data_IF_871586593122
#
_entry.id   IF_871586593122
#
_cell.length_a   1.000
_cell.length_b   1.000
_cell.length_c   1.000
_cell.angle_alpha   90.00
_cell.angle_beta   90.00
_cell.angle_gamma   90.00
#
_symmetry.space_group_name_H-M   'P 1'
#
loop_
_entity.id
_entity.type
_entity.pdbx_description
1 polymer ?
#
# COMPACT_ATOMS: atom_id res chain seq x y z
N UNK A 1 -1.36 -9.84 9.73
CA UNK A 1 -0.89 -10.93 8.61
C UNK A 1 0.37 -10.21 8.18
N UNK A 2 1.76 -10.67 8.06
CA UNK A 2 3.05 -10.14 7.74
C UNK A 2 2.94 -9.79 5.86
N UNK A 3 3.17 -8.58 5.46
CA UNK A 3 3.25 -8.85 4.17
C UNK A 3 4.58 -9.38 3.60
N UNK A 4 4.42 -10.23 2.34
CA UNK A 4 5.55 -10.42 2.04
C UNK A 4 6.83 -9.58 1.32
N UNK A 5 6.24 -8.59 0.85
CA UNK A 5 6.90 -7.67 0.37
C UNK A 5 6.28 -5.85 0.65
N UNK A 6 7.03 -5.35 1.45
CA UNK A 6 6.69 -3.89 1.17
C UNK A 6 7.29 -2.91 0.34
N UNK A 7 6.43 -2.27 -0.65
CA UNK A 7 7.05 -1.05 -1.53
C UNK A 7 6.58 -0.20 -1.37
N UNK A 8 7.09 1.41 -1.45
CA UNK A 8 6.81 2.75 -0.73
C UNK A 8 6.90 3.27 -2.24
N UNK A 9 5.93 3.82 -2.29
CA UNK A 9 5.09 4.73 -3.21
C UNK A 9 5.28 6.05 -3.03
N UNK A 10 5.11 6.91 -3.86
CA UNK A 10 5.13 8.67 -3.65
C UNK A 10 3.50 8.99 -4.33
N UNK A 11 2.28 7.93 -4.58
CA UNK A 11 1.16 8.55 -5.06
C UNK A 11 0.23 7.68 -4.08
N UNK A 12 -1.07 8.82 -3.86
CA UNK A 12 -2.24 7.95 -3.45
C UNK A 12 -3.18 7.14 -4.26
N UNK A 13 -2.48 6.50 -5.36
CA UNK A 13 -3.23 6.28 -6.05
C UNK A 13 -2.20 5.26 -6.83
N UNK A 14 -2.55 3.94 -6.48
CA UNK A 14 -1.28 2.74 -7.14
C UNK A 14 -1.90 1.64 -7.60
N UNK A 15 -1.66 1.65 -9.16
CA UNK A 15 -1.91 0.44 -10.12
C UNK A 15 -0.74 -0.57 -9.98
N UNK A 16 -0.96 -1.53 -9.09
CA UNK A 16 -0.77 -3.24 -8.76
C UNK A 16 -1.19 -3.80 -10.03
N UNK A 17 -0.57 -4.69 -11.09
CA UNK A 17 -0.67 -5.85 -11.57
C UNK A 17 0.08 -7.32 -11.64
N UNK A 18 0.63 -7.18 -10.07
CA UNK A 18 1.57 -8.41 -10.01
C UNK A 18 2.63 -8.99 -10.25
N UNK A 19 3.56 -7.98 -10.89
CA UNK A 19 4.59 -8.15 -12.19
C UNK A 19 4.45 -8.65 -13.17
N UNK A 20 3.22 -8.09 -13.59
CA UNK A 20 3.40 -7.78 -15.44
C UNK A 20 3.67 -9.04 -16.46
N UNK A 21 3.58 -10.18 -15.49
CA UNK A 21 4.09 -11.86 -15.68
C UNK A 21 2.56 -12.56 -15.73
N UNK A 22 2.51 -13.80 -16.38
CA UNK A 22 1.56 -15.06 -15.99
C UNK A 22 0.59 -15.06 -14.70
N UNK A 23 1.14 -15.33 -13.96
CA UNK A 23 1.29 -14.94 -12.40
C UNK A 23 1.16 -13.67 -11.47
N UNK A 24 0.50 -12.96 -12.40
CA UNK A 24 0.25 -11.69 -12.01
C UNK A 24 -1.51 -11.90 -11.78
N UNK A 25 -2.03 -10.45 -11.22
CA UNK A 25 -3.59 -10.47 -11.60
C UNK A 25 -3.58 -9.30 -12.51
N UNK A 26 -4.89 -8.99 -12.50
CA UNK A 26 -5.24 -8.16 -13.39
C UNK A 26 -5.24 -6.44 -12.87
N UNK A 27 -4.78 -5.51 -13.74
CA UNK A 27 -4.30 -4.38 -13.18
C UNK A 27 -5.63 -3.83 -11.97
N UNK A 28 -4.97 -3.87 -11.20
CA UNK A 28 -5.90 -3.18 -9.75
C UNK A 28 -5.76 -1.55 -9.63
N UNK A 29 -6.11 -0.35 -8.93
CA UNK A 29 -6.02 0.81 -8.75
C UNK A 29 -5.90 0.81 -7.32
N UNK A 30 -5.02 0.69 -6.03
CA UNK A 30 -5.19 1.01 -4.75
C UNK A 30 -5.20 2.47 -4.40
N UNK A 31 -6.06 2.65 -3.30
CA UNK A 31 -6.10 3.88 -2.58
C UNK A 31 -5.69 4.17 -1.36
N UNK A 32 -4.43 5.15 -0.95
CA UNK A 32 -3.54 4.76 0.26
C UNK A 32 -3.93 6.20 1.24
N UNK A 33 -5.72 6.86 0.09
CA UNK A 33 -5.61 8.18 1.34
C UNK A 33 -5.94 7.90 2.44
N UNK A 34 -6.47 7.12 2.81
CA UNK A 34 -7.25 6.80 4.22
C UNK A 34 -6.20 6.40 5.12
N UNK A 35 -5.13 5.97 5.29
CA UNK A 35 -4.26 5.07 6.30
C UNK A 35 -2.64 5.11 5.50
N UNK A 36 -2.72 6.12 4.43
CA UNK A 36 -1.06 5.98 3.83
C UNK A 36 -0.26 4.37 3.71
N UNK A 37 -1.25 3.49 4.00
CA UNK A 37 -0.63 2.09 3.23
C UNK A 37 -1.98 1.38 2.91
N UNK A 38 -1.83 0.39 2.36
CA UNK A 38 -2.82 -1.23 2.18
C UNK A 38 -2.00 -2.64 1.57
N UNK A 39 -2.67 -3.42 2.42
CA UNK A 39 -2.34 -4.54 2.33
C UNK A 39 -2.86 -5.28 1.30
N UNK A 40 -2.37 -5.63 0.02
CA UNK A 40 -3.21 -6.30 -1.30
C UNK A 40 -3.51 -7.88 -0.99
N UNK A 41 -4.26 -8.51 -0.82
CA UNK A 41 -4.24 -10.00 -0.50
C UNK A 41 -4.32 -10.85 -1.36
N UNK A 42 -4.05 -10.40 -3.00
CA UNK A 42 -3.58 -11.09 -4.14
C UNK A 42 -2.11 -11.32 -4.60
N UNK A 43 -1.78 -10.21 -3.82
CA UNK A 43 0.07 -10.01 -4.03
C UNK A 43 0.95 -10.28 -3.12
N UNK A 44 0.23 -10.66 -1.62
CA UNK A 44 1.05 -10.63 -0.69
C UNK A 44 1.35 -8.87 0.06
N UNK A 45 1.92 -8.14 -1.38
CA UNK A 45 2.18 -6.94 -0.97
C UNK A 45 2.22 -6.04 -0.15
N UNK A 46 2.44 -5.25 0.49
CA UNK A 46 2.13 -3.53 1.13
C UNK A 46 2.34 -2.84 0.17
N UNK A 47 1.79 -1.86 0.05
CA UNK A 47 1.93 -0.09 -0.59
C UNK A 47 2.09 0.71 0.42
N UNK A 48 2.83 1.59 0.24
CA UNK A 48 3.46 2.05 1.76
C UNK A 48 3.81 3.64 1.19
N UNK A 49 3.02 4.55 1.72
CA UNK A 49 3.05 6.15 0.79
C UNK A 49 4.39 6.43 1.60
N UNK A 50 5.44 7.19 1.07
CA UNK A 50 6.23 7.91 1.51
C UNK A 50 6.35 9.21 1.90
N UNK A 51 7.04 9.51 2.88
CA UNK A 51 7.40 10.87 4.29
C UNK A 51 6.79 11.87 2.98
N UNK A 52 8.02 12.08 2.10
CA UNK A 52 7.92 13.01 1.27
C UNK A 52 7.25 12.70 -0.37
N UNK A 53 6.17 12.05 -0.29
CA UNK A 53 5.06 12.08 -1.13
C UNK A 53 4.18 13.57 -1.29
N UNK A 54 4.17 13.77 -2.30
CA UNK A 54 3.52 15.12 -3.08
C UNK A 54 2.30 14.25 -3.07
N UNK A 55 1.77 14.77 -2.26
CA UNK A 55 -0.05 14.12 -1.73
C UNK A 55 -0.40 15.14 -0.96
N UNK A 56 -0.35 15.97 -1.63
CA UNK A 56 -1.48 17.49 -1.56
C UNK A 56 -2.43 17.36 0.49
N UNK A 57 -1.38 17.59 1.48
CA UNK A 57 -1.45 17.55 2.66
C UNK A 57 -2.64 16.87 3.12
N UNK A 58 -2.62 15.57 3.50
CA UNK A 58 -3.92 15.21 4.58
C UNK A 58 -4.11 14.10 4.75
N UNK A 59 -2.92 13.45 4.64
CA UNK A 59 -2.83 11.70 5.21
C UNK A 59 -2.51 11.45 6.58
N UNK A 60 -3.65 10.90 6.95
CA UNK A 60 -3.36 10.53 8.66
C UNK A 60 -2.26 9.50 8.81
N UNK A 61 -1.10 9.11 9.33
CA UNK A 61 -0.48 8.12 9.53
C UNK A 61 -1.14 7.07 9.73
N UNK A 62 -0.99 5.88 9.40
CA UNK A 62 -1.19 4.52 9.38
C UNK A 62 -1.63 4.15 11.18
N UNK A 63 -2.91 4.47 11.50
CA UNK A 63 -3.51 3.86 12.74
C UNK A 63 -3.88 2.54 12.83
N UNK A 64 -3.69 1.44 12.04
CA UNK A 64 -4.47 0.38 12.13
C UNK A 64 -3.47 -0.76 12.28
N UNK A 65 -2.48 -0.59 12.68
CA UNK A 65 -1.52 -2.19 12.57
C UNK A 65 -0.16 -1.78 13.85
N UNK A 66 -0.35 -1.05 14.64
CA UNK A 66 -0.02 -1.78 15.48
C UNK A 66 -1.08 -2.46 16.75
N UNK A 67 -0.34 -3.50 16.79
CA UNK A 67 -0.78 -4.60 18.18
C UNK A 67 -1.11 -4.09 19.73
N UNK A 68 -1.92 -4.45 19.88
CA UNK A 68 -2.14 -3.61 21.55
C UNK A 68 -0.80 -4.12 22.31
N UNK A 69 0.34 -3.73 22.57
CA UNK A 69 0.98 -4.11 23.28
C UNK A 69 0.56 -4.71 24.40
N UNK A 70 0.60 -6.00 24.71
CA UNK A 70 0.46 -6.99 25.46
C UNK A 70 1.28 -7.22 26.37
#
# INVERSE_FOLDING_TARGET
MEPLETITVDKLSVACDGGGGALGHPRVFLNLERHGAVDFPYCGRRFVLAEDADVGKGIPAPEHDLPPAV
#
